data_IF_950941637518
#
_entry.id   IF_950941637518
#
_cell.length_a   1.000
_cell.length_b   1.000
_cell.length_c   1.000
_cell.angle_alpha   90.00
_cell.angle_beta   90.00
_cell.angle_gamma   90.00
#
_symmetry.space_group_name_H-M   'P 1'
#
loop_
_entity.id
_entity.type
_entity.pdbx_description
1 polymer ?
#
# COMPACT_ATOMS: atom_id res chain seq x y z
N UNK A 1 -1.38 -12.06 17.00
CA UNK A 1 -2.18 -11.48 15.81
C UNK A 1 -1.12 -10.55 15.61
N UNK A 2 -0.19 -10.72 14.21
CA UNK A 2 0.82 -9.51 13.90
C UNK A 2 0.11 -8.72 13.18
N UNK A 3 0.19 -7.67 13.46
CA UNK A 3 -0.39 -6.56 12.61
C UNK A 3 1.07 -6.81 10.95
N UNK A 4 1.65 -7.03 10.75
CA UNK A 4 2.65 -6.67 10.20
C UNK A 4 2.27 -6.55 8.82
N UNK A 5 2.33 -5.98 7.77
CA UNK A 5 2.02 -5.66 6.48
C UNK A 5 2.16 -6.67 5.86
N UNK A 6 1.43 -7.29 4.64
CA UNK A 6 1.82 -8.57 4.00
C UNK A 6 1.84 -8.60 2.57
N UNK A 7 0.66 -7.51 2.38
CA UNK A 7 0.13 -7.14 1.24
C UNK A 7 -0.40 -5.89 0.58
N UNK A 8 0.16 -5.24 -0.22
CA UNK A 8 -0.30 -4.03 -0.81
C UNK A 8 -1.30 -4.55 -1.93
N UNK A 9 -2.65 -3.52 -2.03
CA UNK A 9 -2.74 -3.37 -3.57
C UNK A 9 -3.91 -1.90 -3.90
N UNK A 10 -4.38 -1.71 -4.99
CA UNK A 10 -4.92 -0.54 -5.39
C UNK A 10 -6.11 -1.12 -5.10
N UNK A 11 -6.65 0.27 -4.55
CA UNK A 11 -8.29 0.12 -4.39
C UNK A 11 -8.56 1.59 -4.59
N UNK A 12 -9.77 1.55 -5.04
CA UNK A 12 -10.81 2.93 -5.45
C UNK A 12 -9.72 4.50 -5.12
N UNK A 13 -8.37 4.98 -6.28
CA UNK A 13 -7.53 5.54 -5.95
C UNK A 13 -6.50 5.55 -4.71
N UNK A 14 -6.26 4.44 -3.89
CA UNK A 14 -5.92 4.96 -2.93
C UNK A 14 -5.16 3.25 -2.86
N UNK A 15 -4.48 2.81 -1.50
CA UNK A 15 -3.32 1.48 -1.47
C UNK A 15 -4.64 0.96 0.30
N UNK A 16 -5.25 -0.01 -0.53
CA UNK A 16 -4.86 -1.19 0.71
C UNK A 16 -3.85 -1.81 1.64
N UNK A 17 -3.83 -1.76 2.81
CA UNK A 17 -3.24 -2.90 3.23
C UNK A 17 -3.50 -4.21 3.97
N UNK A 18 -2.73 -4.97 3.75
CA UNK A 18 -3.34 -6.78 4.55
C UNK A 18 -2.18 -7.26 5.30
N UNK A 19 -2.56 -7.92 6.58
CA UNK A 19 -1.92 -8.48 7.62
C UNK A 19 -1.81 -9.89 7.23
N UNK A 20 -2.99 -10.71 5.85
CA UNK A 20 -3.10 -11.92 5.68
C UNK A 20 -4.44 -11.77 4.28
N UNK A 21 -4.40 -12.42 3.95
CA UNK A 21 -5.77 -12.22 2.66
C UNK A 21 -6.30 -12.31 3.29
N UNK A 22 -7.29 -11.30 2.28
CA UNK A 22 -8.26 -10.98 3.20
C UNK A 22 -8.65 -10.02 4.28
N UNK A 23 -7.57 -10.08 5.22
CA UNK A 23 -7.42 -9.16 6.34
C UNK A 23 -7.08 -7.70 6.32
N UNK A 24 -7.68 -7.15 5.83
CA UNK A 24 -7.39 -5.67 6.03
C UNK A 24 -7.29 -5.03 7.04
N UNK A 25 -5.56 -4.09 7.15
CA UNK A 25 -5.37 -3.82 8.66
C UNK A 25 -5.33 -2.31 8.33
N UNK A 26 -5.36 -1.53 6.82
CA UNK A 26 -5.34 0.24 6.60
C UNK A 26 -5.83 0.27 5.39
N UNK A 27 -5.68 1.71 5.09
CA UNK A 27 -5.90 1.94 3.74
C UNK A 27 -5.56 3.45 3.62
N UNK A 28 -4.79 3.96 2.35
CA UNK A 28 -3.72 5.05 2.40
C UNK A 28 -4.49 5.78 1.02
N UNK A 29 -5.22 7.24 1.46
CA UNK A 29 -5.21 7.56 -0.04
C UNK A 29 -4.59 8.78 -0.51
N UNK A 30 -3.52 8.89 0.58
CA UNK A 30 -2.32 9.60 -0.27
C UNK A 30 -0.88 8.96 0.31
N UNK A 31 0.35 9.09 0.03
CA UNK A 31 1.72 9.01 -0.08
C UNK A 31 1.94 9.47 1.28
N UNK A 32 1.53 10.46 2.21
CA UNK A 32 1.47 10.71 3.65
C UNK A 32 1.03 9.69 4.74
N UNK A 33 0.17 9.42 4.29
CA UNK A 33 -0.75 8.21 4.80
C UNK A 33 -0.28 6.93 4.76
N UNK A 34 0.33 6.60 3.96
CA UNK A 34 1.33 5.71 3.92
C UNK A 34 2.34 5.27 4.23
N UNK A 35 3.25 6.36 4.85
CA UNK A 35 4.09 6.53 5.28
C UNK A 35 3.75 6.35 6.67
N UNK A 36 2.68 7.03 7.49
CA UNK A 36 2.15 6.73 8.71
C UNK A 36 1.42 5.07 8.97
N UNK A 37 0.74 4.57 8.38
CA UNK A 37 0.68 3.01 8.13
C UNK A 37 1.63 2.33 8.02
N UNK A 38 2.43 2.77 7.28
CA UNK A 38 4.21 1.85 7.44
C UNK A 38 4.64 2.05 8.82
N UNK A 39 4.61 2.80 9.45
CA UNK A 39 4.90 3.39 10.79
C UNK A 39 4.28 2.58 11.83
N UNK A 40 3.03 3.22 11.67
CA UNK A 40 2.14 2.40 12.49
C UNK A 40 2.52 0.63 12.53
N UNK A 41 2.24 0.27 11.67
CA UNK A 41 2.46 -1.42 11.40
C UNK A 41 3.66 -1.64 11.75
N UNK A 42 4.99 -0.96 11.95
CA UNK A 42 6.70 -1.64 12.08
C UNK A 42 6.48 -2.13 10.80
N UNK A 43 6.40 -1.69 9.29
CA UNK A 43 6.69 -2.24 8.10
C UNK A 43 8.37 -2.54 8.26
N UNK A 44 8.48 -3.62 7.74
CA UNK A 44 9.78 -4.45 7.79
C UNK A 44 10.12 -4.43 5.92
N UNK A 45 10.68 -4.12 5.59
CA UNK A 45 11.49 -3.31 3.97
C UNK A 45 11.55 -5.22 3.42
N UNK A 46 11.02 -5.49 2.20
CA UNK A 46 11.11 -6.85 1.52
C UNK A 46 9.66 -7.82 2.30
N UNK A 47 9.35 -7.39 3.00
CA UNK A 47 8.26 -8.23 3.98
C UNK A 47 6.93 -8.41 3.54
N UNK A 48 6.31 -7.55 2.36
CA UNK A 48 5.25 -7.20 1.56
C UNK A 48 5.29 -7.86 -0.11
N UNK A 49 4.18 -8.36 -0.55
CA UNK A 49 3.42 -8.84 -1.34
C UNK A 49 2.99 -7.52 -2.16
N UNK A 50 2.68 -7.66 -3.96
CA UNK A 50 2.23 -6.67 -4.51
C UNK A 50 0.87 -7.59 -5.22
N UNK A 51 0.02 -7.03 -4.65
CA UNK A 51 -1.34 -7.66 -5.75
C UNK A 51 -1.45 -7.24 -7.19
N UNK A 52 -1.74 -8.09 -7.99
CA UNK A 52 -1.75 -7.17 -9.33
C UNK A 52 -2.32 -5.80 -9.89
N UNK A 53 -3.49 -5.61 -8.68
CA UNK A 53 -4.14 -4.61 -8.80
C UNK A 53 -2.86 -3.10 -8.86
N UNK A 54 -2.22 -3.35 -8.39
CA UNK A 54 -0.79 -2.33 -8.40
C UNK A 54 -0.04 -2.35 -9.93
N UNK A 55 -0.30 -3.41 -10.87
CA UNK A 55 0.11 -3.25 -11.69
C UNK A 55 -0.43 -2.58 -13.00
N UNK A 56 -1.91 -2.04 -12.78
CA UNK A 56 -3.19 -1.70 -13.23
C UNK A 56 -3.79 -0.84 -12.85
N UNK A 57 -3.40 -0.31 -11.84
CA UNK A 57 -3.44 0.74 -10.63
C UNK A 57 -4.96 1.93 -11.31
N UNK A 58 -4.71 2.20 -12.50
CA UNK A 58 -5.82 2.88 -13.49
C UNK A 58 -6.70 2.36 -13.79
N UNK A 59 -7.31 1.05 -13.87
CA UNK A 59 -8.33 -0.19 -13.24
C UNK A 59 -8.84 0.25 -11.76
N UNK A 60 -8.32 0.61 -11.02
CA UNK A 60 -8.65 0.76 -9.82
C UNK A 60 -8.50 2.35 -9.12
N UNK A 61 -9.03 3.07 -10.07
CA UNK A 61 -9.02 4.03 -9.95
C UNK A 61 -8.12 5.11 -9.93
N UNK A 62 -7.42 5.30 -9.65
CA UNK A 62 -6.05 6.00 -9.99
C UNK A 62 -5.72 6.49 -11.50
N UNK A 63 -5.13 7.66 -11.36
CA UNK A 63 -5.37 8.43 -13.01
C UNK A 63 -4.10 7.64 -13.80
N UNK A 64 -3.46 7.24 -13.62
CA UNK A 64 -2.26 6.14 -14.31
C UNK A 64 -1.69 4.63 -13.48
N UNK A 65 -1.85 3.78 -14.80
CA UNK A 65 -1.78 2.62 -14.76
C UNK A 65 -0.84 2.37 -13.72
N UNK A 66 0.53 3.10 -13.28
CA UNK A 66 1.63 2.90 -12.02
C UNK A 66 1.38 3.64 -10.89
N UNK A 67 0.40 4.61 -10.78
CA UNK A 67 -0.22 5.52 -9.68
C UNK A 67 0.26 4.87 -8.87
N UNK A 68 -0.23 3.52 -8.46
CA UNK A 68 -0.29 3.03 -7.20
C UNK A 68 1.06 2.87 -6.91
N UNK A 69 2.44 2.62 -7.55
CA UNK A 69 3.41 2.33 -7.23
C UNK A 69 4.31 3.90 -6.81
N UNK A 70 4.07 4.72 -7.51
CA UNK A 70 4.23 6.12 -7.43
C UNK A 70 4.00 6.39 -5.69
N UNK A 71 2.67 6.07 -5.45
CA UNK A 71 1.94 7.02 -4.68
C UNK A 71 2.83 6.17 -3.03
N UNK A 72 3.40 4.36 -3.56
CA UNK A 72 3.66 3.22 -2.50
C UNK A 72 5.31 3.99 -2.18
N UNK A 73 5.88 4.34 -3.17
CA UNK A 73 7.65 4.76 -3.18
C UNK A 73 7.51 6.05 -2.63
N UNK A 74 6.38 6.97 -3.02
CA UNK A 74 6.40 8.35 -1.92
C UNK A 74 7.10 8.01 -0.56
N UNK A 75 5.71 7.10 -0.71
CA UNK A 75 5.00 6.93 1.21
C UNK A 75 6.57 6.18 1.69
N UNK A 76 7.27 5.55 0.95
CA UNK A 76 8.77 4.95 1.46
C UNK A 76 10.10 5.68 1.41
N UNK A 77 9.85 6.18 1.06
CA UNK A 77 10.89 7.50 0.86
C UNK A 77 10.59 8.35 2.19
N UNK A 78 9.45 8.60 2.10
CA UNK A 78 8.87 9.80 3.46
C UNK A 78 9.42 9.05 4.60
N UNK A 79 9.52 7.67 4.83
CA UNK A 79 9.33 6.73 6.09
C UNK A 79 10.61 6.35 6.33
N UNK A 80 11.81 6.89 5.56
CA UNK A 80 13.17 6.72 5.76
C UNK A 80 14.23 7.79 6.42
#
# INVERSE_FOLDING_TARGET
MTNQIRFFEANNGGIELFSAPGVKIGFAKDAKEVTKLLAKFNYVDGTANFGSSMDFADEYGFAKREGAFDMLVEGFLNWR
#
